data_IF_650287972696
#
_entry.id   IF_650287972696
#
_cell.length_a   1.000
_cell.length_b   1.000
_cell.length_c   1.000
_cell.angle_alpha   90.00
_cell.angle_beta   90.00
_cell.angle_gamma   90.00
#
_symmetry.space_group_name_H-M   'P 1'
#
loop_
_entity.id
_entity.type
_entity.pdbx_description
1 polymer ?
#
# COMPACT_ATOMS: atom_id res chain seq x y z
N UNK A 1 25.42 7.65 -0.61
CA UNK A 1 23.96 8.20 -0.75
C UNK A 1 23.34 8.64 0.36
N UNK A 2 22.71 8.96 0.98
CA UNK A 2 22.34 9.09 2.81
C UNK A 2 21.08 8.50 2.59
N UNK A 3 20.71 7.89 3.42
CA UNK A 3 18.94 7.38 3.54
C UNK A 3 18.05 8.49 3.85
N UNK A 4 18.41 9.14 4.35
CA UNK A 4 17.65 10.61 5.03
C UNK A 4 17.12 11.33 3.71
N UNK A 5 18.22 11.17 2.78
CA UNK A 5 17.61 11.63 1.29
C UNK A 5 16.81 11.47 0.50
N UNK A 6 16.38 9.92 0.34
CA UNK A 6 15.73 8.88 -0.24
C UNK A 6 14.16 9.08 0.35
N UNK A 7 14.34 9.17 1.54
CA UNK A 7 12.81 9.38 2.44
C UNK A 7 12.07 10.58 1.90
N UNK A 8 13.44 11.37 1.95
CA UNK A 8 12.45 12.73 1.76
C UNK A 8 11.90 12.84 0.46
N UNK A 9 12.50 12.36 -0.70
CA UNK A 9 12.05 12.22 -2.26
C UNK A 9 10.92 10.98 -2.39
N UNK A 10 10.90 10.03 -1.87
CA UNK A 10 10.23 8.91 -1.95
C UNK A 10 8.37 9.74 -1.31
N UNK A 11 8.19 9.80 -0.07
CA UNK A 11 7.27 10.81 0.90
C UNK A 11 6.71 12.27 0.18
N UNK A 12 7.73 12.83 -0.44
CA UNK A 12 6.94 14.40 -0.98
C UNK A 12 6.95 15.24 0.51
N UNK A 13 7.80 14.37 1.63
CA UNK A 13 7.43 15.23 2.81
C UNK A 13 7.98 16.77 2.54
N UNK A 14 7.84 17.85 2.98
CA UNK A 14 8.31 19.32 2.90
C UNK A 14 7.98 19.86 1.89
N UNK A 15 7.38 19.73 0.67
CA UNK A 15 7.12 20.99 -0.57
C UNK A 15 6.15 21.42 0.11
N UNK A 16 6.56 22.92 -0.70
CA UNK A 16 5.70 24.22 -0.67
C UNK A 16 4.11 24.15 -1.26
N UNK A 17 3.40 23.90 -0.42
CA UNK A 17 2.19 24.14 -1.02
C UNK A 17 2.08 25.01 -1.86
N UNK A 18 1.46 24.82 -3.30
CA UNK A 18 1.58 25.90 -4.56
C UNK A 18 0.07 25.92 -4.06
N UNK A 19 -0.39 27.48 -4.36
CA UNK A 19 -1.90 27.46 -4.45
C UNK A 19 -2.17 26.86 -5.67
N UNK A 20 -2.92 25.48 -5.29
CA UNK A 20 -3.84 24.65 -6.54
C UNK A 20 -4.88 25.36 -6.45
N UNK A 21 -5.13 25.75 -7.87
CA UNK A 21 -6.92 25.49 -8.44
C UNK A 21 -7.70 24.49 -7.97
N UNK A 22 -8.88 24.33 -7.62
CA UNK A 22 -9.45 23.50 -7.23
C UNK A 22 -9.96 22.58 -7.42
N UNK A 23 -10.17 21.04 -7.85
CA UNK A 23 -10.14 19.87 -7.84
C UNK A 23 -11.81 20.27 -8.69
N UNK A 24 -12.06 19.96 -10.15
CA UNK A 24 -13.49 20.03 -11.05
C UNK A 24 -14.68 19.33 -9.94
N UNK A 25 -15.70 19.57 -9.72
CA UNK A 25 -16.48 19.47 -8.88
C UNK A 25 -17.22 17.46 -9.82
N UNK A 26 -16.69 17.88 -11.11
CA UNK A 26 -17.49 17.01 -12.67
C UNK A 26 -17.00 16.14 -12.44
N UNK A 27 -15.40 16.05 -12.33
CA UNK A 27 -15.04 14.62 -11.80
C UNK A 27 -14.00 14.40 -10.54
N UNK A 28 -14.32 13.21 -10.59
CA UNK A 28 -13.94 12.94 -8.72
C UNK A 28 -12.44 12.65 -9.05
N UNK A 29 -12.26 12.55 -10.18
CA UNK A 29 -10.64 11.75 -10.39
C UNK A 29 -9.41 12.84 -11.00
N UNK A 30 -10.25 14.81 -11.30
CA UNK A 30 -9.23 15.51 -11.21
C UNK A 30 -8.49 16.11 -10.89
N UNK A 31 -7.33 15.56 -10.69
CA UNK A 31 -5.83 16.01 -10.24
C UNK A 31 -5.38 17.38 -10.55
N UNK A 32 -5.80 18.19 -10.56
CA UNK A 32 -5.43 19.22 -11.17
C UNK A 32 -4.55 20.27 -10.03
N UNK A 33 -3.18 20.47 -10.03
CA UNK A 33 -2.71 21.35 -9.22
C UNK A 33 -2.26 20.06 -8.13
N UNK A 34 -2.23 18.75 -8.42
CA UNK A 34 -1.00 18.12 -7.78
C UNK A 34 0.03 17.47 -8.71
N UNK A 35 0.72 18.70 -9.06
CA UNK A 35 2.53 18.89 -9.21
C UNK A 35 2.49 18.46 -10.74
N UNK A 36 1.52 18.60 -11.49
CA UNK A 36 1.28 18.72 -13.00
C UNK A 36 2.92 19.46 -14.11
N UNK A 37 4.07 19.16 -13.61
CA UNK A 37 5.30 19.70 -14.25
C UNK A 37 4.97 19.33 -15.70
N UNK A 38 5.66 19.91 -16.43
CA UNK A 38 6.24 18.91 -17.67
C UNK A 38 5.99 17.92 -17.81
N UNK A 39 6.97 17.60 -17.09
CA UNK A 39 8.09 15.99 -17.01
C UNK A 39 6.25 15.18 -16.51
N UNK A 40 5.21 15.85 -15.90
CA UNK A 40 4.38 14.53 -15.41
C UNK A 40 3.35 14.83 -16.87
N UNK A 41 2.95 15.60 -17.58
CA UNK A 41 2.96 15.84 -19.08
C UNK A 41 3.14 14.89 -19.91
N UNK A 42 4.63 14.70 -20.14
CA UNK A 42 5.26 13.83 -20.62
C UNK A 42 5.36 12.39 -20.08
N UNK A 43 5.51 12.18 -19.12
CA UNK A 43 5.41 11.02 -18.82
C UNK A 43 3.95 10.45 -18.42
N UNK A 44 2.54 10.94 -18.84
CA UNK A 44 1.16 10.74 -19.18
C UNK A 44 1.34 10.39 -20.92
N UNK A 45 1.90 11.51 -21.40
CA UNK A 45 1.87 11.16 -22.84
C UNK A 45 2.28 9.99 -23.34
N UNK A 46 3.06 9.38 -22.65
CA UNK A 46 4.30 8.17 -22.80
C UNK A 46 3.75 7.15 -21.95
N UNK A 47 2.93 7.18 -21.12
CA UNK A 47 2.13 6.07 -20.36
C UNK A 47 0.95 5.61 -21.55
N UNK A 48 -0.10 7.00 -22.11
CA UNK A 48 -0.74 6.37 -23.12
C UNK A 48 -0.16 6.18 -24.33
N UNK A 49 1.04 6.22 -24.76
CA UNK A 49 1.51 5.64 -26.22
C UNK A 49 1.84 4.28 -25.61
N UNK A 50 2.24 3.82 -24.60
CA UNK A 50 2.55 2.44 -24.52
C UNK A 50 1.69 1.45 -23.83
N UNK A 51 -0.19 2.05 -23.49
CA UNK A 51 -1.37 1.28 -23.50
C UNK A 51 -2.06 0.39 -24.44
N UNK A 52 -1.26 0.93 -26.12
CA UNK A 52 -1.81 0.74 -27.19
C UNK A 52 -1.17 -0.67 -27.83
N UNK A 53 0.18 -0.98 -26.61
CA UNK A 53 0.93 -2.38 -27.24
C UNK A 53 0.79 -3.13 -25.77
N UNK A 54 -0.07 -3.23 -25.15
CA UNK A 54 -0.12 -4.05 -24.09
C UNK A 54 -2.11 -4.94 -24.82
N UNK A 55 -1.33 -6.17 -25.92
CA UNK A 55 -2.20 -7.15 -25.44
C UNK A 55 -2.79 -7.28 -24.26
N UNK A 56 -4.25 -7.91 -24.24
CA UNK A 56 -5.18 -7.90 -23.22
C UNK A 56 -4.88 -9.12 -22.51
N UNK A 57 -3.75 -9.16 -21.63
CA UNK A 57 -3.91 -9.76 -20.43
C UNK A 57 -5.02 -9.73 -19.33
N UNK A 58 -5.73 -10.47 -19.25
CA UNK A 58 -7.11 -10.49 -18.48
C UNK A 58 -6.39 -9.40 -17.36
N UNK A 59 -7.09 -8.18 -17.14
CA UNK A 59 -7.16 -7.79 -16.03
C UNK A 59 -7.38 -7.95 -14.49
N UNK A 60 -6.62 -9.00 -13.97
CA UNK A 60 -6.49 -9.30 -12.42
C UNK A 60 -7.09 -7.83 -11.63
N UNK A 61 -8.17 -7.32 -11.85
CA UNK A 61 -8.08 -6.22 -11.11
C UNK A 61 -7.26 -6.56 -9.50
N UNK A 62 -6.67 -5.49 -9.15
CA UNK A 62 -5.98 -5.39 -7.63
C UNK A 62 -7.42 -5.91 -6.71
N UNK A 63 -6.79 -6.75 -6.07
CA UNK A 63 -7.91 -7.31 -5.32
C UNK A 63 -7.28 -6.85 -3.74
N UNK A 64 -8.13 -6.05 -3.21
CA UNK A 64 -7.08 -5.53 -1.99
C UNK A 64 -8.41 -5.99 -0.39
N UNK A 65 -7.99 -6.53 0.23
CA UNK A 65 -8.09 -7.51 1.59
C UNK A 65 -8.21 -6.64 2.90
N UNK A 66 -9.40 -5.91 3.18
CA UNK A 66 -9.58 -5.12 4.23
C UNK A 66 -9.40 -6.27 5.71
N UNK A 67 -9.32 -5.47 7.14
CA UNK A 67 -9.04 -6.29 8.04
C UNK A 67 -10.23 -5.85 9.12
N UNK A 68 -11.03 -6.57 9.05
CA UNK A 68 -12.44 -6.38 10.23
C UNK A 68 -11.55 -5.89 11.66
N UNK A 69 -12.30 -4.98 12.08
CA UNK A 69 -12.19 -4.09 13.53
C UNK A 69 -12.92 -4.90 14.40
N UNK A 70 -11.89 -5.57 15.20
CA UNK A 70 -12.08 -6.36 16.50
C UNK A 70 -12.97 -5.09 17.21
N UNK A 71 -12.89 -3.98 17.95
CA UNK A 71 -12.88 -2.83 18.48
C UNK A 71 -11.57 -2.85 19.19
N UNK A 72 -11.21 -1.47 19.59
CA UNK A 72 -9.67 -1.17 20.23
C UNK A 72 -8.91 -1.67 19.27
N UNK A 73 -8.68 -2.04 18.19
CA UNK A 73 -7.59 -2.71 17.19
C UNK A 73 -7.33 -1.93 15.77
N UNK A 74 -8.27 -0.95 15.57
CA UNK A 74 -7.81 -0.21 14.41
C UNK A 74 -6.99 0.24 14.14
N UNK A 75 -6.29 0.92 14.99
CA UNK A 75 -4.76 1.33 15.04
C UNK A 75 -3.80 0.00 14.69
N UNK A 76 -3.95 -0.81 14.85
CA UNK A 76 -3.08 -1.88 14.70
C UNK A 76 -3.37 -2.33 13.25
N UNK A 77 -4.86 -2.47 12.66
CA UNK A 77 -4.98 -2.67 11.74
C UNK A 77 -4.47 -1.41 10.66
N UNK A 78 -4.50 -0.38 10.57
CA UNK A 78 -4.01 0.45 10.06
C UNK A 78 -2.48 -0.04 9.68
N UNK A 79 -1.73 -0.30 11.07
CA UNK A 79 -0.45 -0.20 10.80
C UNK A 79 -0.09 -1.25 10.29
N UNK A 80 -0.91 -2.82 10.61
CA UNK A 80 -0.47 -4.12 9.53
C UNK A 80 -0.80 -3.74 8.07
N UNK A 81 -1.43 -2.81 7.66
CA UNK A 81 -1.71 -2.54 6.07
C UNK A 81 -0.64 -1.90 5.97
N UNK A 82 0.26 -0.81 6.52
CA UNK A 82 1.34 0.07 6.16
C UNK A 82 2.62 -1.12 6.32
N UNK A 83 2.20 -1.93 6.57
CA UNK A 83 3.56 -2.77 6.98
C UNK A 83 3.79 -3.75 5.85
N UNK A 84 2.56 -3.97 5.51
CA UNK A 84 2.49 -5.38 4.64
C UNK A 84 2.74 -4.65 3.17
N UNK A 85 2.02 -3.44 2.94
CA UNK A 85 2.62 -1.97 1.84
C UNK A 85 3.68 -2.22 1.69
N UNK A 86 5.11 -2.32 2.74
CA UNK A 86 6.58 -2.53 2.32
C UNK A 86 6.82 -3.77 2.00
N UNK A 87 7.38 -4.53 0.54
CA UNK A 87 7.44 -5.73 -0.08
C UNK A 87 8.96 -6.19 1.04
N UNK A 88 9.61 -5.48 1.16
CA UNK A 88 11.03 -5.81 1.89
C UNK A 88 10.73 -6.72 2.90
N UNK A 89 9.87 -5.84 4.18
CA UNK A 89 9.57 -6.14 5.16
C UNK A 89 8.43 -7.50 5.00
N UNK A 90 7.55 -7.36 4.63
CA UNK A 90 6.56 -8.68 4.19
C UNK A 90 7.23 -9.76 3.87
N UNK A 91 8.58 -10.13 2.53
CA UNK A 91 9.57 -10.75 2.68
C UNK A 91 10.04 -11.59 3.97
N UNK A 92 10.75 -10.38 4.50
CA UNK A 92 11.64 -10.51 5.97
C UNK A 92 10.14 -11.17 6.88
N UNK A 93 9.44 -10.65 6.96
CA UNK A 93 8.40 -11.53 7.68
C UNK A 93 7.91 -13.09 7.36
N UNK A 94 8.05 -13.66 5.82
CA UNK A 94 7.90 -14.81 5.23
C UNK A 94 8.86 -15.67 5.62
N UNK A 95 10.32 -15.13 5.43
CA UNK A 95 11.74 -15.47 5.53
C UNK A 95 12.04 -16.04 6.87
N UNK A 96 11.06 -15.57 8.06
CA UNK A 96 10.94 -15.94 9.28
C UNK A 96 10.68 -17.35 9.80
N UNK A 97 11.75 -17.95 10.61
CA UNK A 97 11.17 -19.11 10.82
C UNK A 97 11.61 -19.65 12.11
N UNK A 98 11.65 -18.52 13.22
CA UNK A 98 10.90 -19.10 14.56
C UNK A 98 12.03 -19.32 15.47
N UNK A 99 12.28 -19.31 16.75
CA UNK A 99 13.19 -19.85 17.18
C UNK A 99 12.73 -20.05 19.37
N UNK A 100 11.09 -19.16 19.32
CA UNK A 100 11.11 -19.07 21.00
C UNK A 100 9.79 -18.63 20.94
N UNK A 101 9.54 -18.52 22.68
CA UNK A 101 7.78 -18.05 22.62
C UNK A 101 7.06 -17.41 22.00
N UNK A 102 8.17 -15.82 21.50
CA UNK A 102 7.68 -14.75 20.70
C UNK A 102 7.07 -15.31 18.80
N UNK A 103 7.49 -16.64 18.80
CA UNK A 103 7.38 -17.26 17.49
C UNK A 103 5.75 -16.92 17.47
N UNK A 104 4.77 -17.11 18.39
CA UNK A 104 3.31 -17.20 18.15
C UNK A 104 2.68 -15.74 17.49
N UNK A 105 3.16 -14.57 17.90
CA UNK A 105 2.99 -13.60 17.30
C UNK A 105 3.41 -13.07 15.99
N UNK A 106 4.88 -13.55 15.49
CA UNK A 106 5.31 -13.70 14.35
C UNK A 106 4.74 -14.55 13.39
N UNK A 107 4.32 -15.73 13.72
CA UNK A 107 3.37 -16.77 12.84
C UNK A 107 1.99 -15.82 12.63
N UNK A 108 1.15 -15.84 13.34
CA UNK A 108 0.10 -14.87 13.41
C UNK A 108 0.30 -13.68 12.17
N UNK A 109 1.49 -13.33 12.26
CA UNK A 109 1.53 -12.18 11.02
C UNK A 109 1.86 -12.75 10.06
N UNK A 110 2.30 -13.68 9.87
CA UNK A 110 2.94 -14.57 8.25
C UNK A 110 1.45 -14.69 7.95
N UNK A 111 0.98 -15.72 8.45
CA UNK A 111 -1.03 -15.76 8.48
C UNK A 111 -1.73 -14.50 7.95
N UNK A 112 -1.69 -13.45 8.78
CA UNK A 112 -2.25 -12.14 8.28
C UNK A 112 -2.02 -11.46 6.73
N UNK A 113 -0.20 -11.45 6.82
CA UNK A 113 0.49 -10.95 5.35
C UNK A 113 -0.10 -12.32 4.40
N UNK A 114 0.18 -13.46 4.72
CA UNK A 114 -0.21 -14.24 3.70
C UNK A 114 -2.23 -14.24 3.42
N UNK A 115 -2.64 -14.05 4.27
CA UNK A 115 -4.61 -13.32 3.64
C UNK A 115 -4.28 -12.55 2.96
N UNK A 116 -3.56 -11.32 3.68
CA UNK A 116 -3.71 -10.03 2.66
C UNK A 116 -3.14 -10.04 1.20
N UNK A 117 -2.02 -10.92 1.05
CA UNK A 117 -1.63 -11.49 -0.42
C UNK A 117 -2.77 -12.18 -1.16
N UNK A 118 -3.62 -13.04 -0.74
CA UNK A 118 -4.26 -14.04 -1.89
C UNK A 118 -5.77 -14.70 -1.78
N UNK A 119 -5.91 -13.94 -0.62
CA UNK A 119 -7.51 -13.88 0.00
C UNK A 119 -8.50 -13.22 -0.87
N UNK A 120 -9.53 -13.86 -1.40
CA UNK A 120 -10.08 -13.24 -1.89
C UNK A 120 -11.70 -13.26 -1.52
N UNK A 121 -11.53 -12.66 -0.03
CA UNK A 121 -12.81 -12.14 0.70
C UNK A 121 -12.04 -10.86 0.71
N UNK A 122 -13.55 -9.82 0.67
CA UNK A 122 -13.61 -8.27 1.22
C UNK A 122 -12.30 -7.57 2.44
N UNK A 123 -12.96 -9.17 3.23
CA UNK A 123 -11.99 -8.49 4.47
C UNK A 123 -11.50 -10.30 5.62
N UNK A 124 -10.72 -9.91 6.31
CA UNK A 124 -10.18 -11.11 6.62
C UNK A 124 -10.27 -10.78 8.41
N UNK A 125 -10.46 -11.66 8.96
CA UNK A 125 -10.46 -11.69 10.73
C UNK A 125 -9.58 -12.17 11.53
N UNK A 126 -8.62 -10.56 11.75
CA UNK A 126 -7.24 -10.85 12.19
C UNK A 126 -7.38 -11.25 13.95
N UNK A 127 -8.91 -12.07 14.61
CA UNK A 127 -8.52 -12.64 16.12
C UNK A 127 -7.60 -13.36 16.40
N UNK A 128 -6.97 -13.95 15.86
CA UNK A 128 -5.89 -14.86 16.32
C UNK A 128 -4.96 -14.07 16.57
N UNK A 129 -4.73 -13.50 15.94
CA UNK A 129 -3.25 -12.53 15.96
C UNK A 129 -3.47 -10.98 16.98
N UNK A 130 -4.86 -11.05 17.05
CA UNK A 130 -5.48 -9.99 18.52
C UNK A 130 -5.39 -10.37 19.23
N UNK A 131 -5.23 -11.94 19.72
CA UNK A 131 -5.21 -12.77 20.93
C UNK A 131 -3.74 -13.30 21.40
N UNK A 132 -2.83 -13.13 20.18
CA UNK A 132 -1.37 -13.25 20.39
C UNK A 132 -0.45 -12.26 20.93
N UNK A 133 -1.23 -11.22 20.90
CA UNK A 133 -0.77 -9.61 21.06
C UNK A 133 -0.86 -9.50 23.04
#
# INVERSE_FOLDING_TARGET
>A
MDCTSLIQELYSVNVPAKKGTTNSKKNPNDLHGMGENKLGQEIQAAISDLEDEVESDQTDEPHFVGLKNLGATCYINALMQVLFANKHLRKGVYDWEGTDKDDKICLEMQLLFGALQSFKAEFYDPKSFAEAM
#
